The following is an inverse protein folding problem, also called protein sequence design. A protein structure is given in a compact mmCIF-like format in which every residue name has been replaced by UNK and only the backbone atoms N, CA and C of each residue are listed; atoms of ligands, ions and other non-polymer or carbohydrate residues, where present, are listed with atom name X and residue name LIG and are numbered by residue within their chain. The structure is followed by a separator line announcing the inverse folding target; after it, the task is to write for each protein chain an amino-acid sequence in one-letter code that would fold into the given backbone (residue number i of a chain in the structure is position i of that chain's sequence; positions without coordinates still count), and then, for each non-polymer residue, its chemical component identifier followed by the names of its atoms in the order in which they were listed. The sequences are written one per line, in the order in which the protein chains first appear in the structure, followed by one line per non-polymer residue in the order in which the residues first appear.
data_IF_656809352829
#
_entry.id   IF_656809352829
#
_cell.length_a   1.000
_cell.length_b   1.000
_cell.length_c   1.000
_cell.angle_alpha   90.00
_cell.angle_beta   90.00
_cell.angle_gamma   90.00
#
_symmetry.space_group_name_H-M   'P 1'
#
loop_
_entity.id
_entity.type
_entity.pdbx_description
1 polymer ?
#
# COMPACT_ATOMS: atom_id res chain seq x y z
N UNK A 1 -17.56 -3.20 0.37
CA UNK A 1 -16.19 -2.82 0.46
C UNK A 1 -15.76 -1.54 0.29
N UNK A 2 -15.22 -0.85 0.71
CA UNK A 2 -15.28 1.25 0.53
C UNK A 2 -12.90 1.20 0.83
N UNK A 3 -12.43 1.64 0.66
CA UNK A 3 -10.96 2.23 1.27
C UNK A 3 -11.72 3.53 1.96
N UNK A 4 -10.74 2.92 3.42
CA UNK A 4 -10.60 4.33 3.78
C UNK A 4 -10.11 5.18 3.46
N UNK A 5 -10.09 6.33 4.48
CA UNK A 5 -9.46 7.64 4.08
C UNK A 5 -7.75 7.26 4.39
N UNK A 6 -7.31 8.02 3.55
CA UNK A 6 -5.78 8.08 3.85
C UNK A 6 -5.35 8.48 5.54
N UNK A 7 -4.40 8.04 6.31
CA UNK A 7 -4.04 8.44 7.48
C UNK A 7 -2.82 7.81 7.72
N UNK A 8 -2.03 8.92 8.32
CA UNK A 8 -0.49 8.23 9.03
C UNK A 8 -0.31 6.51 8.99
N UNK A 9 0.98 6.36 8.75
CA UNK A 9 0.93 4.76 8.79
C UNK A 9 1.77 4.95 10.19
N UNK A 10 2.23 5.89 10.65
CA UNK A 10 2.29 6.01 12.39
C UNK A 10 1.06 5.65 13.49
N UNK A 11 -0.34 6.13 12.86
CA UNK A 11 -1.32 6.12 13.49
C UNK A 11 -2.36 4.76 13.32
N UNK A 12 -1.61 4.13 12.40
CA UNK A 12 -2.33 2.81 12.06
C UNK A 12 -2.39 2.00 12.86
N UNK A 13 -2.19 1.94 14.49
CA UNK A 13 -2.30 1.00 15.15
C UNK A 13 -3.93 1.46 16.17
N UNK A 14 -3.87 2.27 15.56
CA UNK A 14 -5.65 3.20 16.26
C UNK A 14 -6.54 2.87 15.68
N UNK A 15 -6.27 3.09 13.74
CA UNK A 15 -7.10 2.91 12.53
C UNK A 15 -7.35 1.61 12.05
N UNK A 16 -6.48 1.09 12.05
CA UNK A 16 -6.53 -0.32 11.20
C UNK A 16 -7.22 -0.95 11.73
N UNK A 17 -8.27 -2.33 11.14
CA UNK A 17 -8.96 -3.33 12.11
C UNK A 17 -7.81 -4.52 11.91
N UNK A 18 -8.07 -4.96 13.19
CA UNK A 18 -7.71 -6.79 13.80
C UNK A 18 -7.78 -7.47 13.13
N UNK A 19 -7.88 -7.63 11.96
CA UNK A 19 -8.66 -8.49 10.86
C UNK A 19 -8.54 -8.16 9.29
N UNK A 20 -8.14 -9.50 8.58
CA UNK A 20 -8.16 -10.11 7.40
C UNK A 20 -8.40 -8.60 6.76
N UNK A 21 -7.43 -8.63 5.53
CA UNK A 21 -8.01 -7.27 4.70
C UNK A 21 -6.44 -6.96 4.11
N UNK A 22 -6.19 -5.60 3.30
CA UNK A 22 -5.91 -4.96 2.19
C UNK A 22 -5.14 -3.71 3.00
N UNK A 23 -3.81 -3.59 3.00
CA UNK A 23 -3.37 -2.59 3.66
C UNK A 23 -2.87 -1.98 1.93
N UNK A 24 -3.20 -0.63 2.14
CA UNK A 24 -1.86 0.35 1.09
C UNK A 24 -1.08 1.68 1.55
N UNK A 25 -0.14 1.64 1.00
CA UNK A 25 1.08 2.59 1.70
C UNK A 25 1.17 3.55 0.26
N UNK A 26 1.61 4.78 0.77
CA UNK A 26 2.31 5.49 -0.22
C UNK A 26 2.58 6.28 0.53
N UNK A 27 3.69 7.66 -0.13
CA UNK A 27 4.48 8.48 0.35
C UNK A 27 3.16 9.96 0.82
N UNK A 28 3.22 10.21 1.53
CA UNK A 28 2.68 12.00 2.06
C UNK A 28 2.82 12.72 1.03
N UNK A 29 3.65 13.02 0.43
CA UNK A 29 4.46 14.15 -0.77
C UNK A 29 4.99 13.46 -1.28
N UNK A 30 4.74 14.07 -2.72
CA UNK A 30 5.81 13.75 -3.90
C UNK A 30 5.37 12.65 -4.54
N UNK A 31 5.90 12.32 -5.54
CA UNK A 31 5.74 10.88 -6.45
C UNK A 31 7.09 10.31 -6.43
N UNK A 32 7.24 9.07 -6.61
CA UNK A 32 8.32 8.10 -7.01
C UNK A 32 8.08 8.03 -8.33
N UNK A 33 9.21 7.97 -9.16
CA UNK A 33 9.72 6.74 -10.61
C UNK A 33 9.49 5.34 -10.75
N UNK A 34 8.39 5.43 -11.64
CA UNK A 34 8.09 4.20 -11.93
C UNK A 34 8.67 3.61 -13.35
N UNK A 35 9.10 2.52 -13.49
CA UNK A 35 9.34 2.38 -15.07
C UNK A 35 8.54 2.95 -16.43
N UNK A 36 6.80 2.79 -16.07
CA UNK A 36 6.23 3.43 -16.91
C UNK A 36 5.54 4.82 -16.79
N UNK A 37 6.06 5.37 -15.57
CA UNK A 37 4.95 6.77 -15.18
C UNK A 37 5.71 7.01 -13.64
N UNK A 38 5.06 7.63 -12.88
CA UNK A 38 5.03 8.14 -11.98
C UNK A 38 3.90 7.76 -10.37
N UNK A 39 4.06 7.44 -9.57
CA UNK A 39 2.90 7.48 -8.13
C UNK A 39 3.38 7.34 -6.71
N UNK A 40 2.40 7.72 -6.18
CA UNK A 40 2.92 7.72 -4.66
C UNK A 40 2.99 6.42 -3.56
N UNK A 41 2.58 5.77 -4.34
CA UNK A 41 2.12 4.18 -3.94
C UNK A 41 3.64 3.64 -3.64
N UNK A 42 3.54 2.64 -2.60
CA UNK A 42 4.95 2.64 -2.44
C UNK A 42 4.93 0.87 -1.68
N UNK A 43 3.74 0.54 -1.23
CA UNK A 43 3.86 -0.93 -0.69
C UNK A 43 2.29 -1.11 -0.73
N UNK A 44 2.00 -2.95 -1.06
CA UNK A 44 0.46 -2.90 -1.15
C UNK A 44 0.63 -4.63 -0.30
N UNK A 45 0.18 -4.92 1.01
CA UNK A 45 0.36 -5.65 1.74
C UNK A 45 -1.64 -6.38 1.45
N UNK A 46 -1.81 -7.51 1.67
CA UNK A 46 -2.58 -8.45 2.32
C UNK A 46 -2.41 -9.28 3.40
N UNK A 47 -3.12 -8.74 4.56
CA UNK A 47 -2.64 -9.42 5.94
C UNK A 47 -4.01 -10.17 6.61
N UNK A 48 -3.48 -11.18 7.36
CA UNK A 48 -4.76 -12.03 8.57
C UNK A 48 -5.21 -10.50 9.56
N UNK A 49 -4.12 -9.98 9.73
CA UNK A 49 -4.33 -8.62 10.46
C UNK A 49 -3.66 -7.90 10.23
N UNK A 50 -4.57 -6.64 9.62
CA UNK A 50 -4.20 -5.56 9.06
C UNK A 50 -3.37 -4.21 9.82
N UNK A 51 -4.05 -4.36 11.35
CA UNK A 51 -3.36 -3.51 11.95
C UNK A 51 -2.20 -3.87 12.46
N UNK A 52 -1.80 -5.11 12.98
CA UNK A 52 0.07 -5.85 13.40
C UNK A 52 1.03 -5.62 12.20
N UNK A 53 0.03 -5.89 11.09
CA UNK A 53 0.92 -5.44 9.60
C UNK A 53 1.18 -4.46 9.61
N UNK A 54 0.49 -3.61 9.60
CA UNK A 54 0.95 -2.22 9.31
C UNK A 54 1.48 -1.41 10.75
N UNK A 55 1.21 -2.07 12.32
CA UNK A 55 1.68 -1.66 13.28
C UNK A 55 3.72 -1.67 13.05
N UNK A 56 3.89 -2.92 12.46
CA UNK A 56 5.05 -3.89 11.98
C UNK A 56 6.25 -2.71 11.20
N UNK A 57 5.32 -2.63 9.97
CA UNK A 57 5.56 -1.65 8.62
C UNK A 57 5.82 -0.42 9.32
N UNK A 58 5.18 0.26 10.10
CA UNK A 58 5.37 1.60 11.03
C UNK A 58 6.85 1.56 11.39
N UNK A 59 7.16 0.66 12.50
CA UNK A 59 8.15 0.45 13.19
C UNK A 59 9.35 0.52 12.67
N UNK A 60 9.16 -0.41 11.29
CA UNK A 60 10.72 -0.67 9.77
C UNK A 60 11.11 0.67 9.12
N UNK A 61 9.66 2.23 9.21
CA UNK A 61 9.96 3.21 9.05
C UNK A 61 9.55 4.19 9.90
N UNK A 62 10.65 4.64 10.81
CA UNK A 62 10.43 5.57 11.84
C UNK A 62 10.72 7.03 11.14
N UNK A 63 9.69 7.57 11.60
CA UNK A 63 10.19 9.39 10.76
C UNK A 63 9.60 9.70 9.39
N UNK A 64 9.26 8.49 8.51
CA UNK A 64 9.05 8.47 7.48
C UNK A 64 7.53 9.08 7.12
N UNK A 65 6.99 10.06 6.71
CA UNK A 65 6.07 11.04 6.14
C UNK A 65 5.48 9.78 5.60
N UNK A 66 4.68 8.39 5.73
CA UNK A 66 3.81 7.75 5.05
C UNK A 66 2.52 8.00 5.51
N UNK A 67 1.53 7.29 4.35
CA UNK A 67 0.12 7.25 4.44
C UNK A 67 0.15 6.16 4.23
N UNK A 68 -1.16 5.14 4.83
CA UNK A 68 -1.26 4.35 4.69
C UNK A 68 -3.05 3.98 4.98
N UNK A 69 -3.67 3.24 4.18
CA UNK A 69 -5.02 2.69 4.19
C UNK A 69 -5.56 1.18 3.90
N UNK A 70 -6.55 0.98 4.70
CA UNK A 70 -7.21 -0.21 4.49
C UNK A 70 -8.51 -0.39 3.90
N UNK A 71 -8.61 -1.35 3.28
CA UNK A 71 -10.11 -1.86 2.73
C UNK A 71 -10.85 -2.45 4.24
N UNK A 72 -12.29 -1.89 4.19
CA UNK A 72 -13.26 -1.68 5.35
C UNK A 72 -13.96 -2.59 4.34
N UNK A 73 -14.03 -4.01 5.03
CA UNK A 73 -15.11 -4.80 4.50
C UNK A 73 -16.75 -4.58 5.51
N UNK A 74 -17.40 -4.74 5.06
CA UNK A 74 -18.92 -4.62 5.73
C UNK A 74 -19.30 -6.11 6.35
N UNK A 75 -19.57 -5.55 7.50
CA UNK A 75 -20.18 -6.86 8.45
C UNK A 75 -20.66 -7.64 7.84
N UNK A 76 -20.42 -8.90 7.30
CA UNK A 76 -21.30 -10.39 6.48
C UNK A 76 -21.24 -10.74 5.41
N UNK A 77 -20.02 -9.42 4.17
CA UNK A 77 -19.58 -9.27 3.40
C UNK A 77 -18.23 -10.40 3.15
N UNK A 78 -18.41 -11.08 2.15
CA UNK A 78 -17.04 -12.03 2.37
C UNK A 78 -16.31 -12.07 1.02
N UNK A 79 -14.89 -11.12 1.10
CA UNK A 79 -14.47 -10.57 0.47
C UNK A 79 -13.13 -11.46 0.26
N UNK A 80 -12.80 -11.70 -0.94
CA UNK A 80 -11.53 -12.92 -1.13
C UNK A 80 -10.54 -11.49 -1.82
N UNK A 81 -10.20 -11.56 -0.11
CA UNK A 81 -8.91 -9.90 0.31
C UNK A 81 -7.54 -10.51 -0.53
N UNK A 82 -7.19 -11.76 -0.47
CA UNK A 82 -6.19 -12.27 -1.31
C UNK A 82 -6.26 -12.29 -3.15
N UNK A 83 -7.79 -12.35 -3.47
CA UNK A 83 -7.30 -12.24 -5.02
C UNK A 83 -7.92 -10.54 -5.21
N UNK A 84 -8.41 -10.25 -4.45
CA UNK A 84 -8.31 -8.27 -4.81
C UNK A 84 -7.05 -7.62 -4.47
N UNK A 85 -6.36 -8.52 -3.68
CA UNK A 85 -4.92 -7.82 -3.51
C UNK A 85 -4.08 -7.99 -4.70
N UNK A 86 -4.29 -9.44 -5.21
CA UNK A 86 -3.32 -9.64 -6.67
C UNK A 86 -3.83 -9.01 -8.07
N UNK A 87 -5.14 -8.58 -8.02
CA UNK A 87 -5.79 -7.85 -9.08
C UNK A 87 -5.39 -6.75 -9.00
N UNK A 88 -5.30 -5.57 -7.59
CA UNK A 88 -4.98 -4.64 -7.38
C UNK A 88 -3.52 -4.03 -8.01
N UNK A 89 -2.56 -5.03 -7.61
CA UNK A 89 -0.89 -5.40 -7.42
C UNK A 89 -0.96 -5.57 -8.98
N UNK A 90 -1.08 -6.09 -9.90
CA UNK A 90 -1.55 -6.35 -11.39
C UNK A 90 -1.89 -5.42 -11.59
N UNK A 91 -2.62 -4.87 -11.73
CA UNK A 91 -3.28 -3.03 -12.52
C UNK A 91 -2.24 -1.91 -12.00
N UNK A 92 -1.70 -2.22 -10.98
CA UNK A 92 -1.04 -1.43 -10.62
C UNK A 92 0.64 -1.34 -11.36
N UNK A 93 1.26 -2.45 -11.99
CA UNK A 93 2.48 -3.05 -12.65
C UNK A 93 1.71 -2.87 -14.20
N UNK A 94 0.79 -3.17 -14.58
CA UNK A 94 -0.12 -2.78 -16.14
C UNK A 94 0.43 -1.10 -16.18
N UNK A 95 0.03 -0.54 -15.29
CA UNK A 95 0.31 1.24 -15.15
C UNK A 95 1.39 1.47 -15.30
N UNK A 96 1.80 1.23 -14.18
CA UNK A 96 3.87 1.49 -13.77
C UNK A 96 4.54 0.86 -14.27
N UNK A 97 4.45 -0.35 -14.84
CA UNK A 97 5.81 -1.24 -15.11
C UNK A 97 6.24 -2.39 -13.81
N UNK A 98 6.12 -1.53 -12.90
CA UNK A 98 6.29 -2.66 -11.47
C UNK A 98 5.95 -2.36 -10.62
N UNK A 99 5.87 -3.55 -9.53
CA UNK A 99 5.05 -3.18 -8.01
C UNK A 99 5.58 -2.65 -7.41
N UNK A 100 4.45 -1.69 -6.74
CA UNK A 100 4.86 -0.52 -5.29
C UNK A 100 5.91 -1.37 -4.52
N UNK A 101 6.41 -0.29 -4.64
CA UNK A 101 7.99 -0.84 -3.78
C UNK A 101 8.68 0.53 -2.68
N UNK A 102 8.94 0.57 -1.79
CA UNK A 102 9.75 1.45 -0.67
C UNK A 102 11.36 2.52 -1.54
N UNK A 103 11.43 1.84 -2.63
CA UNK A 103 12.56 2.10 -3.25
C UNK A 103 12.49 1.73 -5.00
N UNK A 104 11.67 2.37 -6.01
CA UNK A 104 11.29 1.64 -6.95
C UNK A 104 12.80 2.37 -7.72
N UNK A 105 13.16 1.01 -8.56
CA UNK A 105 13.94 1.13 -9.06
C UNK A 105 14.23 1.82 -10.18
N UNK A 106 14.75 3.08 -10.39
CA UNK A 106 14.80 4.01 -11.56
C UNK A 106 15.87 2.89 -12.53
N UNK A 107 14.40 2.40 -13.43
CA UNK A 107 16.21 2.21 -14.79
C UNK A 107 16.46 2.69 -15.58
N UNK A 108 17.42 3.26 -15.02
CA UNK A 108 18.90 4.15 -15.29
C UNK A 108 19.03 3.94 -17.06
N UNK A 109 18.08 4.14 -17.75
CA UNK A 109 18.37 4.51 -19.41
C UNK A 109 20.06 5.15 -19.21
N UNK A 110 20.70 4.26 -19.90
CA UNK A 110 21.63 4.95 -20.55
C UNK A 110 21.37 5.77 -21.29
N UNK A 111 21.92 7.16 -20.82
CA UNK A 111 21.91 8.77 -21.88
C UNK A 111 22.69 8.09 -22.95
N UNK A 112 22.44 8.88 -23.94
CA UNK A 112 23.07 7.97 -25.57
C UNK A 112 24.08 8.63 -25.51
#
# INVERSE_FOLDING_TARGET
MRFCPWYPLAEAAQHAPAEEGILQVRIAEGLLDYPTGKSAMVHYAHAPDVRAYATVLAASHPGEDLLCRHLEIEPGETVDAAAFHAKVTTEFVRRFGSEPTFAPCISSKPRP
#
